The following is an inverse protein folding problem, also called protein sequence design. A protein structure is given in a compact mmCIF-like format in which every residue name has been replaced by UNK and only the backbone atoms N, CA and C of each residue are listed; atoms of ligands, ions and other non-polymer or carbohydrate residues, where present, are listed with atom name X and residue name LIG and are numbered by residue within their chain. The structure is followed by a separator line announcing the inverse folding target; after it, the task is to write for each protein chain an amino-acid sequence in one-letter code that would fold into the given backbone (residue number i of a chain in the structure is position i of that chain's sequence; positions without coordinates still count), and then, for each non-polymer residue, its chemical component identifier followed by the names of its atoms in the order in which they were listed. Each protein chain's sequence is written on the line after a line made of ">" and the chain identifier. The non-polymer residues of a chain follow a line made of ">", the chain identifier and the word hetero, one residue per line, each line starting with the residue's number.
data_IF_687409404537
#
_entry.id   IF_687409404537
#
_cell.length_a   1.000
_cell.length_b   1.000
_cell.length_c   1.000
_cell.angle_alpha   90.00
_cell.angle_beta   90.00
_cell.angle_gamma   90.00
#
_symmetry.space_group_name_H-M   'P 1'
#
loop_
_entity.id
_entity.type
_entity.pdbx_description
1 polymer ?
#
# COMPACT_ATOMS: atom_id res chain seq x y z
N UNK A 1 3.35 2.78 10.96
CA UNK A 1 4.37 2.47 11.37
C UNK A 1 4.77 1.88 12.52
N UNK A 2 3.87 2.54 13.40
CA UNK A 2 3.74 1.73 15.04
C UNK A 2 3.00 0.48 15.22
N UNK A 3 2.20 -0.22 13.85
CA UNK A 3 1.55 -1.20 13.52
C UNK A 3 2.32 -2.23 13.97
N UNK A 4 3.25 -2.14 12.65
CA UNK A 4 4.65 -3.67 12.84
C UNK A 4 5.56 -2.90 12.39
N UNK A 5 6.62 -3.46 13.13
CA UNK A 5 8.14 -3.08 13.23
C UNK A 5 8.97 -3.13 11.91
N UNK A 6 8.15 -4.00 11.12
CA UNK A 6 8.80 -4.66 9.74
C UNK A 6 8.11 -3.95 8.65
N UNK A 7 6.98 -3.06 8.89
CA UNK A 7 6.98 -2.00 8.18
C UNK A 7 8.06 -0.75 7.36
N UNK A 8 8.52 -1.24 6.70
CA UNK A 8 9.72 0.12 6.08
C UNK A 8 8.88 1.87 5.74
N UNK A 9 7.99 1.47 4.79
CA UNK A 9 7.45 2.94 4.60
C UNK A 9 6.08 2.72 4.30
N UNK A 10 5.02 3.78 4.73
CA UNK A 10 3.34 4.02 4.20
C UNK A 10 3.10 5.06 3.31
N UNK A 11 2.64 4.93 2.48
CA UNK A 11 2.21 6.28 1.64
C UNK A 11 0.81 6.06 1.43
N UNK A 12 0.18 6.97 1.62
CA UNK A 12 -1.27 7.29 1.30
C UNK A 12 -1.28 8.07 0.22
N UNK A 13 -2.07 7.72 -0.53
CA UNK A 13 -2.27 8.85 -2.24
C UNK A 13 -3.95 8.69 -2.33
N UNK A 14 -4.02 9.73 -3.24
CA UNK A 14 -5.18 9.81 -4.04
C UNK A 14 -5.10 8.26 -5.16
N UNK A 15 -6.61 8.46 -5.76
CA UNK A 15 -6.50 7.48 -6.76
C UNK A 15 -5.91 7.86 -8.18
N UNK A 16 -5.08 9.04 -8.12
CA UNK A 16 -4.55 9.63 -9.26
C UNK A 16 -2.65 9.16 -9.24
N UNK A 17 -2.34 9.11 -8.12
CA UNK A 17 -1.13 9.06 -7.60
C UNK A 17 -1.01 10.16 -6.88
N UNK A 18 -1.57 11.21 -6.61
CA UNK A 18 -1.02 12.59 -5.54
C UNK A 18 -0.88 11.94 -4.14
N UNK A 19 0.35 11.87 -3.60
CA UNK A 19 0.71 11.58 -2.41
C UNK A 19 -0.05 12.66 -1.49
N UNK A 20 -0.86 12.26 -0.43
CA UNK A 20 -1.30 12.70 0.60
C UNK A 20 -0.28 12.70 1.83
N UNK A 21 0.41 11.27 2.13
CA UNK A 21 0.84 11.23 3.27
C UNK A 21 1.97 10.41 2.92
N UNK A 22 2.87 10.56 3.72
CA UNK A 22 4.16 9.30 3.45
C UNK A 22 4.70 9.50 4.78
N UNK A 23 5.44 8.49 5.53
CA UNK A 23 6.13 8.15 6.23
C UNK A 23 7.25 7.00 6.14
N UNK A 24 8.23 6.93 6.66
CA UNK A 24 9.01 6.13 6.51
C UNK A 24 9.86 5.25 8.31
N UNK A 25 10.21 4.10 8.66
CA UNK A 25 10.59 3.66 9.97
C UNK A 25 12.25 4.39 9.66
N UNK A 26 12.43 4.95 11.03
CA UNK A 26 13.54 5.40 11.11
C UNK A 26 15.07 4.33 10.66
N UNK A 27 16.21 5.25 10.25
CA UNK A 27 17.47 4.07 9.95
C UNK A 27 17.20 3.40 9.10
N UNK A 28 16.05 3.63 8.27
CA UNK A 28 15.43 3.03 6.97
C UNK A 28 16.51 2.85 5.76
N UNK A 29 17.21 1.87 5.05
CA UNK A 29 18.12 2.42 4.05
C UNK A 29 16.91 2.51 2.76
N UNK A 30 16.79 3.00 2.17
CA UNK A 30 15.72 2.94 0.84
C UNK A 30 16.93 2.11 -0.27
N UNK A 31 16.16 1.41 -0.99
CA UNK A 31 16.83 0.21 -1.88
C UNK A 31 16.62 0.66 -3.11
N UNK A 32 15.48 2.08 -3.46
CA UNK A 32 15.43 2.54 -4.81
C UNK A 32 15.41 4.13 -4.58
N UNK A 33 15.94 4.66 -5.61
CA UNK A 33 16.11 5.99 -6.04
C UNK A 33 14.91 6.76 -5.71
N UNK A 34 14.95 8.05 -5.40
CA UNK A 34 13.54 8.81 -5.37
C UNK A 34 12.66 8.89 -7.02
N UNK A 35 13.17 8.51 -8.10
CA UNK A 35 12.47 8.58 -9.08
C UNK A 35 11.79 7.21 -9.49
N UNK A 36 12.83 6.32 -9.15
CA UNK A 36 12.11 4.59 -9.07
C UNK A 36 11.10 4.81 -8.03
N UNK A 37 11.12 4.73 -7.04
CA UNK A 37 10.06 5.18 -5.95
C UNK A 37 8.77 5.81 -6.31
N UNK A 38 9.23 6.69 -7.19
CA UNK A 38 7.46 7.86 -7.85
C UNK A 38 7.19 6.86 -9.06
N UNK A 39 8.00 6.31 -9.66
CA UNK A 39 7.55 5.26 -11.08
C UNK A 39 7.24 3.92 -10.19
N UNK A 40 7.57 3.09 -9.27
CA UNK A 40 7.10 2.16 -8.52
C UNK A 40 5.71 2.63 -8.04
N UNK A 41 5.60 3.80 -7.18
CA UNK A 41 4.11 4.23 -7.02
C UNK A 41 3.23 4.06 -7.95
N UNK A 42 3.40 4.93 -9.21
CA UNK A 42 2.64 5.23 -10.36
C UNK A 42 2.01 3.49 -10.97
N UNK A 43 2.96 2.91 -10.57
CA UNK A 43 3.11 1.55 -11.47
C UNK A 43 1.80 1.12 -10.57
N UNK A 44 1.86 1.07 -9.73
CA UNK A 44 1.20 0.58 -8.42
C UNK A 44 0.30 0.95 -8.52
N UNK A 45 -0.34 2.21 -8.71
CA UNK A 45 -1.96 3.04 -8.83
C UNK A 45 -2.40 2.71 -10.12
N UNK A 46 -2.02 2.82 -11.81
CA UNK A 46 -2.41 2.32 -12.45
C UNK A 46 -2.35 1.28 -13.13
N UNK A 47 -2.15 0.09 -11.91
CA UNK A 47 -2.19 -1.20 -12.04
C UNK A 47 -3.91 -1.40 -11.23
N UNK A 48 -3.73 -1.19 -10.45
CA UNK A 48 -5.06 -1.03 -9.21
C UNK A 48 -6.41 -0.70 -10.23
N UNK A 49 -6.04 0.51 -10.81
CA UNK A 49 -7.18 1.02 -11.82
C UNK A 49 -7.80 0.14 -12.70
N UNK A 50 -6.58 -0.51 -13.37
CA UNK A 50 -6.82 -1.38 -14.72
C UNK A 50 -7.51 -2.45 -14.04
N UNK A 51 -6.97 -2.95 -12.60
CA UNK A 51 -7.91 -4.23 -12.07
C UNK A 51 -9.51 -3.79 -11.52
N UNK A 52 -9.84 -2.27 -11.10
CA UNK A 52 -11.24 -2.02 -10.87
C UNK A 52 -11.86 -2.04 -12.01
N UNK A 53 -11.33 -2.15 -12.80
CA UNK A 53 -12.08 -2.41 -14.53
C UNK A 53 -13.29 -3.60 -14.01
N UNK A 54 -12.70 -4.60 -13.39
CA UNK A 54 -13.01 -5.96 -13.15
C UNK A 54 -13.90 -6.24 -12.52
N UNK A 55 -14.23 -5.12 -11.70
CA UNK A 55 -15.17 -4.88 -10.49
C UNK A 55 -16.65 -5.47 -10.16
N UNK A 56 -17.28 -5.19 -11.45
CA UNK A 56 -18.64 -5.51 -12.24
C UNK A 56 -18.77 -7.08 -11.82
N UNK A 57 -17.41 -7.89 -12.54
CA UNK A 57 -17.78 -9.01 -12.41
C UNK A 57 -17.10 -10.04 -11.81
N UNK A 58 -15.86 -9.43 -10.85
CA UNK A 58 -15.40 -10.60 -10.02
C UNK A 58 -15.33 -9.88 -8.62
N UNK A 59 -15.96 -8.48 -8.28
CA UNK A 59 -15.84 -7.81 -7.19
C UNK A 59 -14.72 -7.44 -7.14
N UNK A 60 -14.75 -5.87 -6.01
CA UNK A 60 -13.99 -4.97 -5.58
C UNK A 60 -13.03 -5.50 -5.17
N UNK A 61 -11.51 -4.76 -6.08
CA UNK A 61 -10.36 -5.48 -4.82
C UNK A 61 -10.04 -5.41 -3.50
N UNK A 62 -9.20 -6.23 -3.35
CA UNK A 62 -9.08 -5.82 -1.37
C UNK A 62 -7.47 -5.76 -1.19
N UNK A 63 -6.29 -5.96 -1.76
CA UNK A 63 -5.25 -5.78 -1.96
C UNK A 63 -4.77 -6.63 -3.30
N UNK A 64 -3.42 -5.84 -3.22
CA UNK A 64 -2.61 -6.98 -4.04
C UNK A 64 -1.32 -6.88 -3.09
N UNK A 65 -0.86 -7.83 -3.36
CA UNK A 65 1.07 -8.58 -2.56
C UNK A 65 1.65 -8.26 -3.50
N UNK A 66 3.02 -7.46 -3.99
CA UNK A 66 4.09 -8.08 -4.61
C UNK A 66 4.96 -8.21 -3.71
N UNK A 67 5.80 -9.64 -3.85
CA UNK A 67 6.74 -10.13 -2.84
C UNK A 67 7.95 -10.16 -3.95
N UNK A 68 9.14 -9.40 -3.34
CA UNK A 68 10.17 -9.41 -3.79
C UNK A 68 11.26 -10.13 -2.87
N UNK A 69 13.05 -10.59 -3.10
CA UNK A 69 13.60 -10.97 -2.24
C UNK A 69 13.67 -9.96 -1.45
N UNK A 70 13.90 -8.83 -1.49
CA UNK A 70 14.52 -8.02 -0.31
C UNK A 70 13.07 -7.30 0.22
N UNK A 71 12.04 -6.90 -0.34
CA UNK A 71 10.64 -6.29 0.20
C UNK A 71 9.71 -6.85 -0.20
N UNK A 72 8.54 -6.68 0.72
CA UNK A 72 7.25 -7.27 -0.07
C UNK A 72 6.42 -5.36 0.18
N UNK A 73 5.66 -5.37 -1.41
CA UNK A 73 5.03 -4.01 -1.52
C UNK A 73 3.47 -4.47 -1.60
N UNK A 74 2.42 -3.60 -0.34
CA UNK A 74 0.95 -4.12 -0.23
C UNK A 74 0.67 -2.41 -0.90
N UNK A 75 -0.57 -2.90 -1.71
CA UNK A 75 -1.31 -2.24 -2.30
C UNK A 75 -3.03 -2.17 -1.63
N UNK A 76 -3.45 -1.21 -1.15
CA UNK A 76 -5.06 -1.28 -0.95
C UNK A 76 -5.46 -0.63 -0.26
N UNK A 77 -6.86 -0.58 -1.09
CA UNK A 77 -7.96 0.52 -1.08
C UNK A 77 -7.93 1.39 0.70
N UNK A 78 -7.85 2.66 0.83
CA UNK A 78 -8.03 3.33 1.98
C UNK A 78 -9.85 3.71 1.79
N UNK A 79 -10.23 3.37 1.80
CA UNK A 79 -11.61 4.21 1.88
C UNK A 79 -12.01 4.29 0.30
N UNK A 80 -13.18 4.93 -0.65
CA UNK A 80 -13.28 5.02 -2.06
C UNK A 80 -12.38 5.91 -2.98
N UNK A 81 -11.66 6.54 -1.84
CA UNK A 81 -11.27 7.56 -2.49
C UNK A 81 -9.59 7.75 -2.35
N UNK A 82 -9.10 6.89 -1.94
CA UNK A 82 -7.53 6.70 -1.37
C UNK A 82 -7.17 5.42 -1.58
N UNK A 83 -5.53 5.48 -1.66
CA UNK A 83 -5.32 3.74 -1.94
C UNK A 83 -3.98 3.81 -0.70
N UNK A 84 -3.29 2.62 -0.05
CA UNK A 84 -1.96 2.80 0.52
C UNK A 84 -1.41 2.18 -0.06
N UNK A 85 -0.17 2.51 0.47
CA UNK A 85 0.68 1.60 -0.43
C UNK A 85 1.65 1.41 0.85
N UNK A 86 2.05 0.27 0.83
CA UNK A 86 3.09 -0.33 2.06
C UNK A 86 4.32 -0.87 1.88
N UNK A 87 6.03 -1.12 2.06
CA UNK A 87 6.52 -1.71 1.77
C UNK A 87 6.88 -1.67 3.30
N UNK A 88 7.31 -3.37 3.26
CA UNK A 88 7.66 -4.35 4.81
C UNK A 88 9.28 -5.01 4.20
N UNK A 89 9.88 -5.64 4.99
CA UNK A 89 11.01 -6.12 5.71
C UNK A 89 10.39 -7.84 4.51
N UNK A 90 11.32 -8.46 4.15
CA UNK A 90 10.88 -9.58 3.48
C UNK A 90 9.98 -10.46 4.16
N UNK A 91 10.48 -10.62 5.81
CA UNK A 91 9.77 -11.46 6.50
C UNK A 91 9.08 -11.29 7.15
N UNK A 92 8.11 -9.58 7.00
CA UNK A 92 6.88 -9.73 7.72
C UNK A 92 5.65 -10.59 7.34
N UNK A 93 4.90 -10.21 8.30
CA UNK A 93 3.74 -11.03 8.40
C UNK A 93 2.66 -10.18 7.25
N UNK A 94 2.35 -10.36 6.24
CA UNK A 94 1.73 -9.29 5.70
C UNK A 94 -0.04 -9.81 5.62
N UNK A 95 -0.02 -10.98 6.16
CA UNK A 95 -1.88 -11.26 6.49
C UNK A 95 -1.98 -9.91 7.68
N UNK A 96 -1.51 -10.29 8.47
CA UNK A 96 -1.56 -9.42 9.60
C UNK A 96 -1.93 -8.20 9.36
N UNK A 97 -0.68 -7.20 8.78
CA UNK A 97 -0.62 -5.93 8.23
C UNK A 97 -1.56 -5.79 7.04
N UNK A 98 -2.19 -6.56 6.50
CA UNK A 98 -3.40 -6.18 5.68
C UNK A 98 -4.64 -6.30 7.21
N UNK A 99 -4.76 -7.14 7.35
CA UNK A 99 -5.91 -7.49 8.15
C UNK A 99 -6.37 -6.11 8.94
N UNK A 100 -5.09 -5.81 9.83
CA UNK A 100 -4.98 -4.06 10.78
C UNK A 100 -5.22 -3.07 9.46
N UNK A 101 -4.72 -2.88 8.51
CA UNK A 101 -4.71 -1.79 7.89
C UNK A 101 -6.57 -1.99 7.38
N UNK A 102 -6.74 -3.04 7.05
CA UNK A 102 -8.10 -3.55 6.57
C UNK A 102 -9.24 -2.55 7.76
N UNK A 103 -8.89 -3.28 9.09
CA UNK A 103 -9.76 -2.75 10.58
C UNK A 103 -9.66 -1.19 10.59
N UNK A 104 -8.31 -0.42 10.03
CA UNK A 104 -8.49 0.81 10.51
C UNK A 104 -9.60 2.04 9.44
N UNK A 105 -8.90 1.26 8.22
CA UNK A 105 -10.19 1.62 6.89
C UNK A 105 -11.48 1.52 7.33
N UNK A 106 -12.75 0.16 8.41
CA UNK A 106 -13.27 0.59 8.53
C UNK A 106 -13.87 1.35 9.67
N UNK A 107 -12.98 1.74 10.42
CA UNK A 107 -12.94 2.53 12.12
C UNK A 107 -13.18 3.45 10.80
N UNK A 108 -12.79 4.16 9.87
CA UNK A 108 -12.72 5.72 9.59
C UNK A 108 -13.67 5.63 8.68
N UNK A 109 -14.40 4.79 7.90
CA UNK A 109 -15.71 4.55 7.42
C UNK A 109 -16.58 5.01 8.07
N UNK A 110 -16.67 4.55 9.24
CA UNK A 110 -18.26 4.21 10.28
C UNK A 110 -17.51 5.26 11.31
N UNK A 111 -16.91 6.33 11.00
CA UNK A 111 -16.72 7.37 12.12
C UNK A 111 -17.70 8.48 11.71
#
# INVERSE_FOLDING_TARGET
>A
MSLDRNIRMVTICDTDGKIMYSDHRPGVTNLLTSDESRKSLEMAVNAWKSRSQLASKIGKGKYVLADYEKIKRITMPFGDTHLVYVTTEPQANHAYIISEITSLASSLDNA
#
